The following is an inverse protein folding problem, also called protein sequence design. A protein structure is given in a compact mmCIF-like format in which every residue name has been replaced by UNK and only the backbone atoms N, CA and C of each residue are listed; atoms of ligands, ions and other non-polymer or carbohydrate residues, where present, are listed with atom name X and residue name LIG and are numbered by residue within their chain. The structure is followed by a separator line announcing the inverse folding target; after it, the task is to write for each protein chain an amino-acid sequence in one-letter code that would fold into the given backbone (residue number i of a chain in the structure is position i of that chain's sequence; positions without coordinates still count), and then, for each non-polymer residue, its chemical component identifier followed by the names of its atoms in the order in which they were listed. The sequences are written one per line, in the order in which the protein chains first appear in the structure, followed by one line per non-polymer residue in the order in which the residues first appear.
data_IF_871987695819
#
_entry.id   IF_871987695819
#
_cell.length_a   1.000
_cell.length_b   1.000
_cell.length_c   1.000
_cell.angle_alpha   90.00
_cell.angle_beta   90.00
_cell.angle_gamma   90.00
#
_symmetry.space_group_name_H-M   'P 1'
#
loop_
_entity.id
_entity.type
_entity.pdbx_description
1 polymer ?
#
# COMPACT_ATOMS: atom_id res chain seq x y z
N UNK A 1 13.12 -1.06 -15.35
CA UNK A 1 11.76 -0.83 -14.59
C UNK A 1 12.53 -0.46 -12.71
N UNK A 2 12.53 0.80 -12.57
CA UNK A 2 13.38 1.00 -11.15
C UNK A 2 11.93 0.16 -10.06
N UNK A 3 12.53 -0.44 -9.09
CA UNK A 3 11.26 -0.90 -7.74
C UNK A 3 10.75 0.52 -7.54
N UNK A 4 9.74 0.29 -6.85
CA UNK A 4 9.43 1.25 -6.14
C UNK A 4 9.76 1.59 -4.22
N UNK A 5 10.70 0.63 -4.22
CA UNK A 5 11.17 0.59 -3.15
C UNK A 5 12.52 1.20 -3.20
N UNK A 6 13.40 1.29 -4.67
CA UNK A 6 14.74 1.79 -5.13
C UNK A 6 14.22 3.34 -5.46
N UNK A 7 13.29 3.41 -5.80
CA UNK A 7 12.94 4.97 -5.89
C UNK A 7 12.23 5.85 -4.57
N UNK A 8 11.81 4.92 -3.80
CA UNK A 8 11.46 5.84 -2.34
C UNK A 8 13.35 5.65 -1.50
N UNK A 9 13.98 4.90 -1.57
CA UNK A 9 15.48 4.68 -1.07
C UNK A 9 16.14 6.17 -2.02
N UNK A 10 16.30 6.19 -3.21
CA UNK A 10 17.09 7.36 -3.85
C UNK A 10 16.12 8.79 -3.67
N UNK A 11 14.87 8.76 -2.79
CA UNK A 11 14.33 10.10 -1.52
C UNK A 11 15.33 10.00 -0.67
N UNK A 12 16.01 8.94 -0.13
CA UNK A 12 16.30 9.11 1.29
C UNK A 12 15.14 8.58 2.25
N UNK A 13 14.41 7.89 1.50
CA UNK A 13 13.49 6.84 2.89
C UNK A 13 14.43 5.56 3.16
N UNK A 14 14.19 5.22 4.06
CA UNK A 14 14.11 3.56 4.59
C UNK A 14 13.18 2.91 4.28
N UNK A 15 13.07 1.64 3.38
CA UNK A 15 11.92 0.79 3.16
C UNK A 15 12.07 -0.25 4.29
N UNK A 16 11.50 -0.41 5.27
CA UNK A 16 11.35 -1.19 6.58
C UNK A 16 10.81 -2.21 6.25
N UNK A 17 10.25 -2.47 5.15
CA UNK A 17 9.14 -3.87 5.11
C UNK A 17 8.48 -3.34 3.55
N UNK A 18 8.00 -4.63 2.79
CA UNK A 18 7.36 -4.57 1.46
C UNK A 18 6.36 -5.63 1.65
N UNK A 19 5.24 -5.19 1.25
CA UNK A 19 3.84 -6.49 0.99
C UNK A 19 3.53 -6.56 -0.11
N UNK A 20 3.12 -7.92 -0.53
CA UNK A 20 2.61 -7.90 -2.22
C UNK A 20 0.55 -8.63 -2.03
N UNK A 21 -0.28 -7.98 -2.02
CA UNK A 21 -1.37 -9.14 -1.93
C UNK A 21 -1.23 -9.44 -3.75
N UNK A 22 -1.32 -10.55 -3.63
CA UNK A 22 -1.81 -11.29 -5.18
C UNK A 22 -3.03 -12.04 -4.89
N UNK A 23 -3.64 -11.88 -6.04
CA UNK A 23 -4.92 -13.17 -6.43
C UNK A 23 -4.74 -13.70 -7.01
N UNK A 24 -5.38 -14.98 -6.76
CA UNK A 24 -5.49 -15.99 -7.24
C UNK A 24 -6.26 -16.52 -8.69
N UNK A 25 -5.96 -17.61 -9.40
CA UNK A 25 -6.74 -17.64 -10.56
C UNK A 25 -7.83 -18.92 -10.62
N UNK A 26 -9.22 -18.45 -10.05
CA UNK A 26 -9.79 -18.98 -10.45
C UNK A 26 -11.23 -18.80 -11.44
N UNK A 27 -12.08 -19.24 -12.01
CA UNK A 27 -13.00 -18.68 -12.79
C UNK A 27 -13.41 -17.52 -12.65
N UNK A 28 -14.24 -17.57 -11.17
CA UNK A 28 -14.37 -16.03 -10.93
C UNK A 28 -13.44 -14.99 -10.62
N UNK A 29 -12.08 -15.62 -9.78
CA UNK A 29 -11.12 -14.83 -9.80
C UNK A 29 -10.38 -14.15 -11.25
N UNK A 30 -10.47 -14.52 -12.17
CA UNK A 30 -9.73 -13.88 -13.57
C UNK A 30 -11.00 -13.11 -13.81
N UNK A 31 -11.95 -12.59 -13.71
CA UNK A 31 -12.94 -11.57 -13.74
C UNK A 31 -12.78 -10.30 -12.94
N UNK A 32 -12.15 -10.81 -12.01
CA UNK A 32 -11.58 -9.21 -11.04
C UNK A 32 -10.43 -9.15 -11.14
N UNK A 33 -9.39 -9.95 -11.58
CA UNK A 33 -7.91 -9.42 -11.90
C UNK A 33 -7.69 -7.76 -12.21
N UNK A 34 -8.37 -7.19 -12.35
CA UNK A 34 -8.51 -5.77 -12.46
C UNK A 34 -8.72 -5.01 -11.34
N UNK A 35 -9.36 -5.47 -10.28
CA UNK A 35 -10.40 -5.08 -9.23
C UNK A 35 -9.61 -5.15 -7.99
N UNK A 36 -9.81 -4.12 -7.25
CA UNK A 36 -9.46 -3.99 -5.97
C UNK A 36 -10.23 -5.32 -5.09
N UNK A 37 -9.40 -5.70 -4.27
CA UNK A 37 -10.02 -6.61 -2.90
C UNK A 37 -11.25 -5.90 -2.36
N UNK A 38 -10.85 -4.68 -2.41
CA UNK A 38 -12.24 -3.43 -1.53
C UNK A 38 -11.61 -2.31 -1.60
N UNK A 39 -12.53 -2.19 -2.49
CA UNK A 39 -13.00 -0.22 -2.70
C UNK A 39 -12.39 0.99 -2.04
N UNK A 40 -12.25 0.02 -0.14
CA UNK A 40 -11.85 0.95 0.59
C UNK A 40 -10.47 0.98 0.87
N UNK A 41 -10.16 0.22 0.78
CA UNK A 41 -8.86 -0.51 0.92
C UNK A 41 -7.80 -0.77 0.11
N UNK A 42 -7.77 -1.30 -1.15
CA UNK A 42 -7.55 -1.58 -1.81
C UNK A 42 -6.87 -3.54 -2.33
N UNK A 43 -6.77 -3.65 -0.78
CA UNK A 43 -6.72 -4.82 -0.13
C UNK A 43 -7.53 -5.67 0.81
N UNK A 44 -7.36 -6.88 0.98
CA UNK A 44 -7.89 -7.46 1.78
C UNK A 44 -8.01 -6.74 3.22
N UNK A 45 -8.86 -7.12 3.95
CA UNK A 45 -8.87 -6.67 5.55
C UNK A 45 -7.65 -7.57 6.50
N UNK A 46 -7.22 -8.89 5.95
CA UNK A 46 -6.69 -9.72 6.68
C UNK A 46 -4.95 -8.97 6.35
N UNK A 47 -4.90 -8.46 5.07
CA UNK A 47 -3.77 -8.00 4.94
C UNK A 47 -3.50 -6.30 5.09
N UNK A 48 -4.61 -5.69 5.40
CA UNK A 48 -4.24 -4.14 6.44
C UNK A 48 -4.10 -4.52 7.30
N UNK A 49 -4.24 -5.79 8.18
CA UNK A 49 -3.98 -5.92 9.76
C UNK A 49 -2.45 -6.37 9.56
N UNK A 50 -1.61 -7.27 8.75
CA UNK A 50 -0.67 -7.49 8.30
C UNK A 50 0.34 -6.57 8.48
N UNK A 51 0.00 -5.29 7.77
CA UNK A 51 0.85 -4.32 7.17
C UNK A 51 0.55 -3.26 8.53
N UNK A 52 -0.39 -3.27 9.44
CA UNK A 52 -0.25 -2.54 10.48
C UNK A 52 0.21 -3.18 11.68
N UNK A 53 0.29 -4.16 12.08
CA UNK A 53 1.34 -4.80 12.50
C UNK A 53 2.52 -4.50 12.15
N UNK A 54 3.05 -4.83 11.26
CA UNK A 54 4.54 -4.56 10.37
C UNK A 54 4.98 -2.78 10.72
N UNK A 55 3.86 -1.85 10.51
CA UNK A 55 4.04 -0.13 11.01
C UNK A 55 4.56 -0.49 11.99
N UNK A 56 3.67 -1.13 13.41
CA UNK A 56 3.51 -0.66 14.75
C UNK A 56 5.39 -1.62 15.21
N UNK A 57 5.88 -2.64 14.59
CA UNK A 57 6.92 -3.42 14.63
C UNK A 57 8.06 -2.43 14.83
N UNK A 58 7.88 -1.96 13.35
CA UNK A 58 8.74 -1.14 12.67
C UNK A 58 9.40 0.53 12.99
N UNK A 59 8.31 0.78 13.90
CA UNK A 59 7.69 2.56 13.97
C UNK A 59 7.67 3.34 12.93
N UNK A 60 7.17 2.47 11.78
CA UNK A 60 7.16 3.26 9.98
C UNK A 60 6.34 4.53 10.34
N UNK A 61 6.68 5.41 9.59
CA UNK A 61 6.64 7.01 9.25
C UNK A 61 5.07 6.82 8.73
N UNK A 62 5.41 5.78 8.21
CA UNK A 62 4.36 5.88 6.30
C UNK A 62 3.95 4.14 5.74
N UNK A 63 3.13 4.40 5.06
CA UNK A 63 3.03 3.15 3.67
C UNK A 63 2.52 3.81 2.57
N UNK A 64 3.58 3.58 2.08
CA UNK A 64 2.90 3.50 0.49
C UNK A 64 2.51 2.45 -0.27
N UNK A 65 1.70 3.39 -0.71
CA UNK A 65 0.69 2.39 -2.06
C UNK A 65 1.69 2.62 -3.61
N UNK A 66 1.44 1.57 -4.34
CA UNK A 66 2.02 1.56 -5.51
C UNK A 66 0.85 2.35 -6.57
N UNK A 67 -0.16 1.83 -5.97
CA UNK A 67 -1.26 2.53 -7.07
C UNK A 67 -1.76 3.61 -6.47
N UNK A 68 -1.91 4.47 -7.02
CA UNK A 68 -2.67 5.86 -6.34
C UNK A 68 -4.65 5.57 -5.58
N UNK A 69 -4.22 6.26 -4.60
CA UNK A 69 -4.86 6.14 -3.23
C UNK A 69 -5.87 7.56 -3.78
N UNK A 70 -6.97 7.48 -3.60
CA UNK A 70 -7.87 8.35 -3.47
C UNK A 70 -8.00 9.06 -2.06
N UNK A 71 -8.53 10.31 -1.48
CA UNK A 71 -8.24 11.09 -0.69
C UNK A 71 -9.24 10.34 0.65
N UNK A 72 -10.22 9.37 0.04
CA UNK A 72 -11.35 8.65 0.77
C UNK A 72 -10.63 7.56 1.13
N UNK A 73 -9.86 6.61 0.42
CA UNK A 73 -9.05 5.55 0.55
C UNK A 73 -7.99 5.92 1.55
N UNK A 74 -6.77 6.92 1.40
CA UNK A 74 -5.82 7.76 2.05
C UNK A 74 -6.47 7.60 4.05
N UNK A 75 -7.44 8.32 3.95
CA UNK A 75 -8.11 8.60 5.30
C UNK A 75 -8.68 7.48 5.87
N UNK A 76 -9.45 6.38 5.37
CA UNK A 76 -9.62 5.11 5.67
C UNK A 76 -8.57 4.25 6.16
N UNK A 77 -7.33 4.23 5.04
CA UNK A 77 -5.90 3.73 5.88
C UNK A 77 -5.36 3.89 6.84
N UNK A 78 -5.02 5.21 6.61
CA UNK A 78 -4.79 5.80 7.87
C UNK A 78 -4.78 5.69 9.31
N UNK A 79 -6.01 5.79 9.07
CA UNK A 79 -6.70 5.07 10.70
C UNK A 79 -6.76 3.34 10.98
N UNK A 80 -6.55 3.17 9.79
CA UNK A 80 -6.10 1.47 10.26
C UNK A 80 -4.87 1.02 10.19
N UNK A 81 -4.02 1.61 9.18
CA UNK A 81 -2.55 1.71 9.60
C UNK A 81 -1.89 1.90 10.96
N UNK A 82 -2.98 3.22 11.38
CA UNK A 82 -1.84 4.05 12.45
C UNK A 82 -1.03 4.80 12.30
N UNK A 83 -0.86 4.67 10.74
CA UNK A 83 -0.22 6.08 9.96
C UNK A 83 -0.27 6.27 8.62
N UNK A 84 0.18 7.61 8.60
CA UNK A 84 -0.18 8.03 6.81
C UNK A 84 -0.10 7.23 6.05
N UNK A 85 -1.15 6.78 4.84
CA UNK A 85 -0.71 6.05 3.46
C UNK A 85 -1.10 6.93 2.70
N UNK A 86 0.11 6.94 1.77
CA UNK A 86 0.17 7.85 0.57
C UNK A 86 0.46 7.22 -0.48
N UNK A 87 0.12 7.70 -2.27
CA UNK A 87 0.62 6.95 -3.41
C UNK A 87 1.57 7.28 -3.66
N UNK A 88 2.35 6.09 -4.43
CA UNK A 88 3.96 6.09 -4.50
C UNK A 88 4.15 7.53 -5.69
N UNK A 89 2.80 7.94 -6.40
CA UNK A 89 2.74 9.35 -7.35
C UNK A 89 2.62 10.55 -6.89
N UNK A 90 2.16 10.78 -5.54
CA UNK A 90 2.58 11.83 -4.44
C UNK A 90 3.71 12.03 -3.99
N UNK A 91 4.47 11.01 -3.72
CA UNK A 91 5.52 10.98 -2.86
C UNK A 91 6.58 11.44 -4.28
N UNK A 92 6.73 10.39 -4.97
CA UNK A 92 7.81 10.81 -6.30
C UNK A 92 7.29 12.28 -6.60
N UNK A 93 6.02 13.05 -6.55
CA UNK A 93 5.85 14.28 -7.33
C UNK A 93 6.13 15.63 -6.70
N UNK A 94 6.31 15.32 -5.31
CA UNK A 94 6.98 16.16 -4.12
C UNK A 94 8.73 15.88 -4.26
N UNK A 95 9.21 17.37 -4.46
CA UNK A 95 10.54 17.84 -4.93
C UNK A 95 11.04 17.95 -3.12
#
# INVERSE_FOLDING_TARGET
MTSAATALVARGARVVAQFVQRRGVSDGGVRKMGLPYSSRTLLSYGKVREVAQACDQADADAVVFVAALTGRQQRTLAGMLGCPAVSLSDVLAAD
#
